data_IF_219409430212
#
_entry.id   IF_219409430212
#
_cell.length_a   1.000
_cell.length_b   1.000
_cell.length_c   1.000
_cell.angle_alpha   90.00
_cell.angle_beta   90.00
_cell.angle_gamma   90.00
#
_symmetry.space_group_name_H-M   'P 1'
#
loop_
_entity.id
_entity.type
_entity.pdbx_description
1 polymer ?
#
# COMPACT_ATOMS: atom_id res chain seq x y z
N UNK A 1 21.65 30.28 4.39
CA UNK A 1 21.73 29.71 2.93
C UNK A 1 21.46 28.32 2.58
N UNK A 2 21.85 27.21 2.82
CA UNK A 2 22.59 26.15 2.29
C UNK A 2 20.89 25.14 2.76
N UNK A 3 20.33 25.67 3.95
CA UNK A 3 19.23 24.73 4.10
C UNK A 3 18.16 25.60 3.04
N UNK A 4 17.64 26.11 2.19
CA UNK A 4 16.92 26.85 1.48
C UNK A 4 17.30 25.91 0.39
N UNK A 5 18.10 26.01 0.01
CA UNK A 5 18.82 25.46 -1.39
C UNK A 5 19.00 24.25 -1.39
N UNK A 6 19.26 23.38 -0.12
CA UNK A 6 18.55 21.60 0.02
C UNK A 6 17.19 21.50 -0.13
N UNK A 7 16.22 22.77 0.94
CA UNK A 7 14.93 22.18 0.91
C UNK A 7 14.20 22.65 -0.57
N UNK A 8 14.96 23.73 -1.28
CA UNK A 8 13.70 23.98 -2.85
C UNK A 8 14.63 23.51 -4.19
N UNK A 9 15.59 23.35 -3.90
CA UNK A 9 16.66 22.77 -5.49
C UNK A 9 16.96 21.60 -5.52
N UNK A 10 17.79 21.27 -4.42
CA UNK A 10 18.50 19.64 -4.58
C UNK A 10 17.35 18.56 -3.66
N UNK A 11 17.04 19.08 -3.19
CA UNK A 11 15.61 17.70 -2.63
C UNK A 11 14.39 17.45 -3.42
N UNK A 12 14.05 18.55 -3.76
CA UNK A 12 13.11 18.65 -5.19
C UNK A 12 13.56 17.52 -6.66
N UNK A 13 15.30 17.82 -7.04
CA UNK A 13 15.74 17.27 -7.81
C UNK A 13 16.04 16.03 -7.82
N UNK A 14 16.64 15.74 -6.85
CA UNK A 14 16.80 14.38 -6.30
C UNK A 14 15.38 13.45 -6.65
N UNK A 15 14.61 13.86 -5.88
CA UNK A 15 13.33 13.30 -5.46
C UNK A 15 12.44 12.91 -7.20
N UNK A 16 13.03 14.02 -8.06
CA UNK A 16 12.46 13.58 -9.37
C UNK A 16 13.75 12.47 -9.88
N UNK A 17 14.89 12.66 -9.96
CA UNK A 17 15.54 12.24 -10.63
C UNK A 17 15.81 9.99 -10.21
N UNK A 18 15.42 10.73 -8.96
CA UNK A 18 15.18 8.95 -8.24
C UNK A 18 13.59 8.05 -8.70
N UNK A 19 12.64 8.93 -9.37
CA UNK A 19 11.26 8.52 -9.68
C UNK A 19 10.43 8.64 -8.31
N UNK A 20 11.01 9.32 -7.13
CA UNK A 20 10.06 9.31 -6.21
C UNK A 20 9.36 10.17 -6.29
N UNK A 21 8.25 10.35 -5.32
CA UNK A 21 7.10 10.95 -5.23
C UNK A 21 6.67 11.84 -3.37
N UNK A 22 8.11 12.11 -2.99
CA UNK A 22 8.20 12.59 -1.39
C UNK A 22 7.74 13.95 -1.62
N UNK A 23 7.98 14.82 -2.05
CA UNK A 23 7.81 16.35 -2.12
C UNK A 23 6.37 16.34 -2.27
N UNK A 24 5.50 15.23 -3.46
CA UNK A 24 4.40 15.37 -3.84
C UNK A 24 3.25 15.13 -2.25
N UNK A 25 3.66 13.65 -2.25
CA UNK A 25 2.98 13.26 -1.08
C UNK A 25 3.30 14.12 0.19
N UNK A 26 4.29 14.83 0.58
CA UNK A 26 4.54 15.69 1.66
C UNK A 26 3.65 16.89 1.68
N UNK A 27 3.76 17.67 0.35
CA UNK A 27 2.40 18.45 0.21
C UNK A 27 0.98 18.05 0.14
N UNK A 28 0.64 16.96 0.00
CA UNK A 28 -0.60 16.23 0.41
C UNK A 28 -0.90 15.74 1.69
N UNK A 29 0.03 15.20 2.46
CA UNK A 29 -0.06 15.00 3.63
C UNK A 29 -0.55 16.18 4.50
N UNK A 30 0.56 16.97 3.80
CA UNK A 30 -0.02 18.93 4.88
C UNK A 30 -1.54 19.24 5.12
N UNK A 31 -2.10 19.17 3.92
CA UNK A 31 -2.85 19.44 3.59
C UNK A 31 -4.65 18.44 4.39
N UNK A 32 -3.73 17.67 4.01
CA UNK A 32 -5.11 16.42 5.11
C UNK A 32 -4.98 16.39 6.32
N UNK A 33 -3.84 17.37 6.71
CA UNK A 33 -4.25 17.49 8.59
C UNK A 33 -5.04 18.16 8.82
N UNK A 34 -5.84 19.46 7.70
CA UNK A 34 -6.82 20.16 7.82
C UNK A 34 -8.44 19.60 7.50
N UNK A 35 -8.21 18.41 7.25
CA UNK A 35 -9.26 17.67 6.55
C UNK A 35 -10.72 17.53 7.80
N UNK A 36 -11.72 17.51 7.73
CA UNK A 36 -12.76 17.29 8.53
C UNK A 36 -12.67 15.51 8.64
N UNK A 37 -13.69 14.95 9.44
CA UNK A 37 -13.91 13.62 10.09
C UNK A 37 -14.87 13.35 8.03
N UNK A 38 -15.06 13.66 7.51
CA UNK A 38 -16.36 12.88 6.84
C UNK A 38 -15.03 13.43 5.57
N UNK A 39 -14.26 14.44 5.06
CA UNK A 39 -13.16 14.35 4.05
C UNK A 39 -11.94 13.74 4.05
N UNK A 40 -11.53 13.17 5.25
CA UNK A 40 -10.80 12.32 5.80
C UNK A 40 -11.89 10.68 5.27
N UNK A 41 -12.73 10.57 5.99
CA UNK A 41 -13.49 9.29 5.36
C UNK A 41 -13.86 8.55 3.87
N UNK A 42 -13.96 10.17 3.46
CA UNK A 42 -14.01 9.75 2.05
C UNK A 42 -13.04 9.27 1.14
N UNK A 43 -11.74 10.00 1.99
CA UNK A 43 -10.71 9.75 1.18
C UNK A 43 -10.15 8.73 1.62
N UNK A 44 -10.14 7.92 2.57
CA UNK A 44 -10.20 6.94 3.11
C UNK A 44 -10.44 5.68 1.97
N UNK A 45 -12.09 5.51 2.11
CA UNK A 45 -12.90 4.93 0.81
C UNK A 45 -12.56 5.22 -0.73
N UNK A 46 -11.79 6.21 -0.90
CA UNK A 46 -11.06 5.95 -2.01
C UNK A 46 -9.94 5.44 -2.20
N UNK A 47 -9.03 5.46 -1.45
CA UNK A 47 -7.91 4.51 -1.11
C UNK A 47 -7.97 3.14 -1.03
N UNK A 48 -9.03 3.01 -0.27
CA UNK A 48 -9.51 1.26 -0.13
C UNK A 48 -9.69 0.98 -1.34
N UNK A 49 -11.04 1.48 -1.96
CA UNK A 49 -11.03 0.76 -3.31
C UNK A 49 -9.83 0.66 -4.06
N UNK A 50 -9.42 1.60 -4.29
CA UNK A 50 -8.33 1.84 -5.36
C UNK A 50 -7.31 0.35 -4.85
N UNK A 51 -6.98 0.27 -3.99
CA UNK A 51 -6.15 -1.03 -3.18
C UNK A 51 -6.59 -2.10 -3.47
N UNK A 52 -7.49 -2.15 -2.92
CA UNK A 52 -8.71 -3.74 -3.35
C UNK A 52 -8.98 -3.75 -4.96
N UNK A 53 -9.12 -3.09 -5.17
CA UNK A 53 -9.25 -3.31 -6.56
C UNK A 53 -7.91 -3.86 -7.69
N UNK A 54 -6.92 -2.98 -6.86
CA UNK A 54 -5.81 -3.07 -7.60
C UNK A 54 -5.01 -4.47 -7.01
N UNK A 55 -5.82 -5.04 -5.84
CA UNK A 55 -5.54 -6.78 -5.50
C UNK A 55 -6.13 -8.03 -6.65
N UNK A 56 -7.64 -7.52 -6.71
CA UNK A 56 -8.66 -7.94 -7.15
C UNK A 56 -7.91 -8.41 -8.68
N UNK A 57 -7.17 -7.53 -9.42
CA UNK A 57 -7.29 -7.13 -10.93
C UNK A 57 -5.61 -8.20 -11.04
N UNK A 58 -4.65 -7.67 -10.08
CA UNK A 58 -3.06 -7.98 -10.02
C UNK A 58 -2.53 -9.04 -9.30
N UNK A 59 -3.34 -9.26 -7.97
CA UNK A 59 -2.92 -10.62 -6.82
C UNK A 59 -3.32 -11.47 -6.87
N UNK A 60 -2.82 -13.08 -7.32
CA UNK A 60 -3.53 -14.09 -7.33
C UNK A 60 -4.21 -14.60 -6.25
N UNK A 61 -3.16 -14.10 -5.09
CA UNK A 61 -4.13 -14.65 -3.18
C UNK A 61 -5.41 -13.87 -3.24
N UNK A 62 -5.62 -12.73 -3.98
CA UNK A 62 -6.81 -11.73 -3.44
C UNK A 62 -7.40 -11.96 -4.36
N UNK A 63 -7.64 -11.98 -5.60
CA UNK A 63 -8.49 -13.07 -6.57
C UNK A 63 -9.18 -14.02 -6.12
N UNK A 64 -8.29 -14.94 -5.66
CA UNK A 64 -9.30 -16.33 -4.65
C UNK A 64 -9.66 -16.05 -3.55
N UNK A 65 -9.04 -15.34 -2.30
CA UNK A 65 -9.52 -14.91 -1.45
C UNK A 65 -11.12 -14.44 -1.66
N UNK A 66 -11.09 -13.15 -2.71
CA UNK A 66 -12.23 -12.48 -2.66
C UNK A 66 -13.33 -13.28 -3.53
N UNK A 67 -12.98 -14.03 -4.52
CA UNK A 67 -13.86 -15.24 -4.92
C UNK A 67 -14.70 -16.42 -3.61
N UNK A 68 -13.43 -16.97 -2.71
CA UNK A 68 -14.37 -17.51 -1.75
C UNK A 68 -14.87 -17.15 -1.11
N UNK A 69 -14.54 -15.90 -0.54
CA UNK A 69 -15.59 -15.56 0.48
C UNK A 69 -16.71 -14.46 -0.12
N UNK A 70 -16.65 -14.54 -1.27
CA UNK A 70 -17.86 -13.95 -2.43
C UNK A 70 -18.01 -12.12 -1.33
N UNK A 71 -16.53 -11.73 -1.61
CA UNK A 71 -16.26 -10.32 -1.36
C UNK A 71 -17.00 -9.62 -2.68
N UNK A 72 -17.28 -8.49 -2.27
CA UNK A 72 -17.89 -7.51 -2.94
C UNK A 72 -17.52 -6.55 -3.08
N UNK A 73 -16.14 -5.80 -3.86
CA UNK A 73 -15.43 -4.31 -4.18
C UNK A 73 -16.26 -3.20 -4.05
N UNK A 74 -17.66 -3.65 -4.81
CA UNK A 74 -18.69 -2.33 -4.83
C UNK A 74 -19.47 -2.04 -3.83
N UNK A 75 -19.65 -2.96 -2.86
CA UNK A 75 -20.24 -3.29 -1.36
C UNK A 75 -19.41 -2.30 -0.28
N UNK A 76 -20.43 -2.13 0.79
CA UNK A 76 -19.63 -1.60 2.19
C UNK A 76 -18.88 -1.73 2.16
N UNK A 77 -17.47 -1.33 1.76
CA UNK A 77 -15.82 -2.30 2.06
C UNK A 77 -15.51 -2.27 3.38
N UNK A 78 -15.66 -1.27 4.39
CA UNK A 78 -15.65 -1.74 5.84
C UNK A 78 -16.11 -3.25 6.14
N UNK A 79 -17.53 -3.29 5.90
CA UNK A 79 -18.63 -4.63 6.14
C UNK A 79 -17.61 -5.98 5.53
N UNK A 80 -18.00 -5.28 4.11
CA UNK A 80 -16.83 -6.46 3.12
C UNK A 80 -15.41 -6.99 3.86
N UNK A 81 -14.69 -6.21 4.34
CA UNK A 81 -13.36 -6.89 4.84
C UNK A 81 -13.81 -7.25 6.19
N UNK A 82 -14.95 -7.55 6.60
CA UNK A 82 -14.84 -8.64 7.68
C UNK A 82 -15.47 -9.61 7.46
N UNK A 83 -15.93 -10.47 6.38
CA UNK A 83 -15.56 -11.30 5.48
C UNK A 83 -14.75 -12.54 5.26
N UNK A 84 -13.51 -11.29 4.93
CA UNK A 84 -12.27 -12.03 5.09
C UNK A 84 -11.38 -12.65 6.23
N UNK A 85 -10.52 -13.34 6.34
CA UNK A 85 -9.66 -13.73 7.22
C UNK A 85 -8.49 -12.93 7.18
N UNK A 86 -8.01 -12.22 8.53
CA UNK A 86 -6.52 -12.09 8.85
C UNK A 86 -5.41 -12.53 7.64
N UNK A 87 -4.92 -11.65 7.37
CA UNK A 87 -3.71 -11.97 6.46
C UNK A 87 -2.36 -11.77 7.86
N UNK A 88 -2.07 -13.45 8.35
CA UNK A 88 -1.03 -13.36 9.18
C UNK A 88 0.19 -13.30 8.52
N UNK A 89 1.58 -13.68 9.23
CA UNK A 89 2.96 -13.71 8.54
C UNK A 89 2.89 -15.05 8.16
N UNK A 90 2.36 -16.15 8.87
CA UNK A 90 3.14 -17.46 8.13
C UNK A 90 1.73 -17.46 7.11
N UNK A 91 0.44 -17.12 6.77
CA UNK A 91 -0.21 -16.71 5.70
C UNK A 91 1.19 -16.43 4.26
N UNK A 92 1.30 -14.98 4.67
CA UNK A 92 2.35 -14.63 4.11
C UNK A 92 3.62 -15.15 3.05
N UNK A 93 4.25 -16.07 4.60
CA UNK A 93 5.50 -16.94 4.01
C UNK A 93 4.70 -17.89 3.06
N UNK A 94 3.67 -18.94 3.28
CA UNK A 94 3.43 -19.76 2.47
C UNK A 94 2.92 -19.43 0.82
N UNK A 95 2.32 -18.07 0.91
CA UNK A 95 2.08 -17.61 -0.34
C UNK A 95 3.06 -16.85 -1.45
N UNK A 96 4.42 -16.14 -0.44
CA UNK A 96 5.31 -15.05 -1.28
C UNK A 96 6.50 -16.22 -2.00
N UNK A 97 6.98 -16.10 -2.91
CA UNK A 97 7.13 -14.93 -3.80
C UNK A 97 6.33 -14.71 -4.53
N UNK A 98 4.61 -16.03 -5.29
CA UNK A 98 4.48 -16.40 -6.46
C UNK A 98 3.27 -15.38 -6.27
N UNK A 99 2.20 -15.76 -4.85
CA UNK A 99 0.62 -15.27 -4.70
C UNK A 99 0.31 -14.22 -4.37
N UNK A 100 1.20 -13.85 -3.57
CA UNK A 100 1.30 -12.30 -2.73
C UNK A 100 2.09 -11.21 -3.97
N UNK A 101 2.23 -11.62 -5.06
CA UNK A 101 3.19 -10.63 -5.87
C UNK A 101 2.46 -9.78 -7.01
N UNK A 102 2.38 -8.73 -7.29
CA UNK A 102 2.00 -8.25 -8.64
C UNK A 102 2.62 -8.60 -9.76
N UNK A 103 1.59 -9.36 -10.60
CA UNK A 103 2.22 -10.25 -11.59
C UNK A 103 2.16 -9.43 -12.84
N UNK A 104 1.97 -8.06 -12.57
CA UNK A 104 2.06 -6.64 -13.80
C UNK A 104 3.89 -6.35 -13.52
N UNK A 105 4.23 -6.74 -12.28
CA UNK A 105 5.93 -6.10 -12.31
C UNK A 105 6.78 -7.48 -12.61
N UNK A 106 7.54 -6.67 -13.30
CA UNK A 106 8.96 -7.79 -14.02
C UNK A 106 10.41 -8.09 -12.70
N UNK A 107 9.96 -7.14 -12.06
CA UNK A 107 11.24 -7.01 -11.08
C UNK A 107 10.61 -6.27 -9.74
N UNK A 108 11.53 -7.41 -8.44
CA UNK A 108 11.06 -7.11 -7.38
C UNK A 108 12.09 -6.89 -6.76
N UNK A 109 12.35 -6.02 -5.83
CA UNK A 109 13.26 -5.69 -4.59
C UNK A 109 12.88 -6.83 -2.83
N UNK A 110 13.91 -7.71 -2.67
CA UNK A 110 13.29 -8.16 -1.72
C UNK A 110 13.98 -7.41 -0.49
N UNK A 111 13.01 -7.11 0.48
CA UNK A 111 13.25 -6.47 2.01
C UNK A 111 13.01 -7.75 2.98
N UNK A 112 14.00 -7.66 3.88
CA UNK A 112 13.25 -8.18 5.39
C UNK A 112 13.11 -6.70 6.42
N UNK A 113 12.28 -7.32 7.25
CA UNK A 113 12.54 -6.76 8.70
C UNK A 113 13.71 -7.29 9.27
N UNK A 114 14.39 -6.96 10.16
CA UNK A 114 15.17 -6.67 11.59
C UNK A 114 14.32 -8.33 12.37
N UNK A 115 13.05 -8.32 12.74
CA UNK A 115 12.68 -9.35 13.78
C UNK A 115 12.50 -9.50 14.63
N UNK A 116 12.62 -8.11 15.46
CA UNK A 116 12.77 -8.07 16.91
C UNK A 116 11.78 -9.14 17.59
N UNK A 117 11.01 -9.66 16.83
CA UNK A 117 10.56 -10.95 17.87
C UNK A 117 10.91 -12.24 17.86
N UNK A 118 11.90 -12.29 16.57
CA UNK A 118 12.26 -13.72 16.60
C UNK A 118 11.82 -14.05 14.85
N UNK A 119 10.88 -13.42 14.41
CA UNK A 119 10.30 -13.81 13.29
C UNK A 119 10.47 -12.52 12.14
N UNK A 120 11.50 -12.77 11.03
CA UNK A 120 11.53 -11.48 9.82
C UNK A 120 10.40 -11.62 9.23
N UNK A 121 9.93 -10.78 9.05
CA UNK A 121 9.02 -10.40 7.62
C UNK A 121 9.86 -10.48 6.29
N UNK A 122 9.68 -11.47 5.35
CA UNK A 122 10.15 -11.03 3.92
C UNK A 122 8.73 -10.11 3.00
N UNK A 123 9.55 -9.02 2.29
CA UNK A 123 8.37 -8.87 1.19
C UNK A 123 9.45 -8.43 -0.32
N UNK A 124 8.68 -8.35 -1.38
CA UNK A 124 8.74 -8.52 -2.64
C UNK A 124 8.22 -7.33 -3.35
#
# INVERSE_FOLDING_TARGET
MYRKLIKNIIFPLSDKLMGLSINKNLKKNRSTQWYTSEELSTMQQEKLFAILSHCNDHIPYYQKLFKDYSFDINGDLPEELKKIPILTKKLIKQHLPFDLTDKTREIYTREKTSGSSGEQGEFY
#
